data_IF_253820637041
#
_entry.id   IF_253820637041
#
_cell.length_a   1.000
_cell.length_b   1.000
_cell.length_c   1.000
_cell.angle_alpha   90.00
_cell.angle_beta   90.00
_cell.angle_gamma   90.00
#
_symmetry.space_group_name_H-M   'P 1'
#
loop_
_entity.id
_entity.type
_entity.pdbx_description
1 polymer ?
#
# COMPACT_ATOMS: atom_id res chain seq x y z
N UNK A 1 -9.96 -9.72 -16.99
CA UNK A 1 -9.49 -9.57 -15.89
C UNK A 1 -7.92 -8.96 -15.83
N UNK A 2 -7.12 -9.00 -16.89
CA UNK A 2 -5.35 -8.99 -17.01
C UNK A 2 -5.30 -7.75 -17.09
N UNK A 3 -6.23 -6.61 -17.30
CA UNK A 3 -6.46 -5.35 -16.86
C UNK A 3 -6.31 -4.97 -15.07
N UNK A 4 -7.24 -5.67 -14.47
CA UNK A 4 -7.61 -5.45 -12.97
C UNK A 4 -6.19 -5.92 -12.30
N UNK A 5 -5.79 -7.14 -12.61
CA UNK A 5 -4.24 -7.88 -12.18
C UNK A 5 -3.48 -6.70 -12.24
N UNK A 6 -2.96 -5.96 -13.66
CA UNK A 6 -2.15 -5.40 -13.91
C UNK A 6 -2.05 -3.82 -13.35
N UNK A 7 -3.29 -3.49 -13.23
CA UNK A 7 -3.64 -2.42 -12.54
C UNK A 7 -3.21 -2.17 -10.74
N UNK A 8 -3.80 -3.50 -10.12
CA UNK A 8 -3.47 -3.93 -8.56
C UNK A 8 -2.19 -3.86 -8.63
N UNK A 9 -1.31 -4.65 -9.38
CA UNK A 9 0.07 -5.17 -9.19
C UNK A 9 0.85 -3.07 -9.57
N UNK A 10 0.84 -2.38 -10.64
CA UNK A 10 1.00 -1.59 -10.86
C UNK A 10 0.83 -0.58 -9.46
N UNK A 11 -0.28 -0.44 -8.69
CA UNK A 11 -0.34 0.28 -7.57
C UNK A 11 0.60 -0.34 -6.42
N UNK A 12 0.93 -1.29 -6.22
CA UNK A 12 1.54 -2.55 -5.56
C UNK A 12 2.58 -2.15 -5.10
N UNK A 13 3.20 -2.20 -6.59
CA UNK A 13 4.81 -1.73 -6.76
C UNK A 13 5.17 -0.65 -6.78
N UNK A 14 4.00 0.50 -6.97
CA UNK A 14 4.49 1.80 -6.53
C UNK A 14 4.48 2.19 -4.90
N UNK A 15 3.57 1.28 -4.43
CA UNK A 15 3.59 1.05 -2.51
C UNK A 15 4.76 0.73 -2.07
N UNK A 16 5.67 -0.62 -2.61
CA UNK A 16 6.84 -1.32 -2.88
C UNK A 16 7.53 -0.02 -2.94
N UNK A 17 7.97 0.96 -3.79
CA UNK A 17 9.05 1.59 -4.13
C UNK A 17 9.00 2.98 -3.10
N UNK A 18 7.55 3.59 -2.89
CA UNK A 18 7.57 4.79 -1.95
C UNK A 18 7.71 4.37 -0.85
N UNK A 19 7.09 3.27 0.01
CA UNK A 19 6.85 3.45 1.24
C UNK A 19 7.90 3.13 1.90
N UNK A 20 9.90 2.24 1.33
CA UNK A 20 10.52 1.95 1.89
C UNK A 20 11.68 3.75 1.73
N UNK A 21 11.15 4.20 0.29
CA UNK A 21 11.74 5.43 0.61
C UNK A 21 11.12 6.96 1.72
N UNK A 22 10.33 6.64 1.68
CA UNK A 22 9.34 7.62 2.93
C UNK A 22 9.92 7.10 4.09
N UNK A 23 10.21 5.68 4.39
CA UNK A 23 10.65 5.41 6.02
C UNK A 23 12.65 5.77 5.90
N UNK A 24 12.97 5.87 4.83
CA UNK A 24 14.31 6.46 4.62
C UNK A 24 14.34 7.30 4.74
N UNK A 25 13.82 8.55 3.98
CA UNK A 25 13.21 10.00 4.40
C UNK A 25 13.25 10.62 5.93
N UNK A 26 12.51 9.93 6.48
CA UNK A 26 12.09 9.57 8.46
C UNK A 26 13.34 9.59 8.69
N UNK A 27 13.66 8.47 8.74
CA UNK A 27 14.91 8.61 9.82
C UNK A 27 16.22 9.01 9.47
N UNK A 28 16.07 9.50 7.98
CA UNK A 28 17.18 10.70 8.03
C UNK A 28 16.89 12.43 8.43
N UNK A 29 15.30 12.09 8.52
CA UNK A 29 14.97 13.40 9.14
C UNK A 29 14.59 13.46 10.91
N UNK A 30 14.97 12.29 11.45
CA UNK A 30 15.11 11.85 12.63
C UNK A 30 16.75 12.34 13.06
N UNK A 31 17.43 11.29 12.45
CA UNK A 31 19.10 12.02 12.56
C UNK A 31 19.78 13.39 12.78
N UNK A 32 18.58 14.23 11.48
CA UNK A 32 18.85 15.86 12.01
C UNK A 32 18.35 16.39 12.91
N UNK A 33 17.19 16.21 13.32
CA UNK A 33 16.15 16.95 13.68
C UNK A 33 16.12 16.23 15.46
N UNK A 34 16.24 15.23 15.80
CA UNK A 34 16.22 14.23 16.94
C UNK A 34 17.68 14.75 17.60
N UNK A 35 17.70 15.00 19.11
CA UNK A 35 18.89 15.46 19.45
C UNK A 35 19.03 14.05 20.09
N UNK A 36 17.87 13.00 20.17
CA UNK A 36 18.32 11.70 21.07
C UNK A 36 19.62 10.78 19.76
N UNK A 37 19.63 10.93 18.37
CA UNK A 37 20.39 10.29 17.30
C UNK A 37 21.71 11.07 17.75
N UNK A 38 22.34 9.91 18.12
CA UNK A 38 23.96 10.44 18.39
C UNK A 38 24.19 10.63 20.08
N UNK A 39 23.12 10.48 20.65
CA UNK A 39 23.24 11.03 22.13
C UNK A 39 23.94 9.48 22.83
N UNK A 40 24.70 9.23 24.32
CA UNK A 40 25.20 8.66 25.30
C UNK A 40 23.76 7.66 25.33
N UNK A 41 23.48 6.51 25.04
CA UNK A 41 22.69 5.51 24.71
C UNK A 41 22.00 5.02 23.41
N UNK A 42 22.37 6.17 22.36
CA UNK A 42 22.18 5.81 21.03
C UNK A 42 22.70 4.25 20.41
N UNK A 43 22.53 3.63 21.10
CA UNK A 43 23.68 2.12 20.42
C UNK A 43 23.35 1.98 19.17
N UNK A 44 23.40 2.92 18.31
CA UNK A 44 23.38 2.65 16.65
C UNK A 44 21.59 2.78 16.66
N UNK A 45 20.28 2.99 17.17
CA UNK A 45 19.96 2.57 16.83
C UNK A 45 18.86 3.41 15.74
N UNK A 46 19.21 4.78 15.64
CA UNK A 46 19.10 5.55 14.54
C UNK A 46 19.64 5.46 13.61
N UNK A 47 21.30 4.60 13.35
CA UNK A 47 22.10 4.35 12.24
C UNK A 47 21.01 2.70 11.61
N UNK A 48 21.10 2.21 12.63
CA UNK A 48 20.37 0.69 11.99
C UNK A 48 19.15 0.66 11.47
N UNK A 49 18.01 2.23 11.84
CA UNK A 49 16.96 2.56 11.75
C UNK A 49 17.00 2.73 10.15
N UNK A 50 18.20 3.44 9.55
CA UNK A 50 18.55 3.68 7.87
C UNK A 50 18.43 2.23 7.09
N UNK A 51 18.39 0.89 7.85
CA UNK A 51 18.25 -0.29 6.91
C UNK A 51 17.17 -0.85 7.37
N UNK A 52 16.86 -0.90 8.67
CA UNK A 52 15.79 -1.57 9.14
C UNK A 52 14.49 -1.46 9.03
N UNK A 53 13.95 -0.19 9.04
CA UNK A 53 13.07 0.60 8.61
C UNK A 53 12.18 0.83 7.50
N UNK A 54 13.03 0.95 5.95
CA UNK A 54 12.77 0.45 4.99
C UNK A 54 12.36 -1.26 4.64
N UNK A 55 13.37 -2.01 5.07
CA UNK A 55 12.78 -3.48 5.14
C UNK A 55 11.76 -3.95 5.96
N UNK A 56 11.73 -3.42 6.85
CA UNK A 56 10.33 -3.70 7.54
C UNK A 56 9.15 -3.27 7.10
N UNK A 57 9.14 -2.25 6.43
CA UNK A 57 8.38 -1.34 5.67
C UNK A 57 7.79 -1.56 4.49
N UNK A 58 8.56 -2.24 3.79
CA UNK A 58 8.39 -2.71 2.09
C UNK A 58 7.05 -3.45 1.59
N UNK A 59 7.01 -4.55 2.23
CA UNK A 59 5.48 -5.57 2.03
C UNK A 59 4.60 -5.08 2.83
N UNK A 60 4.92 -4.47 3.86
CA UNK A 60 3.39 -3.62 4.49
C UNK A 60 3.11 -2.47 3.18
N UNK A 61 4.08 -1.91 2.71
CA UNK A 61 3.68 -1.02 1.55
C UNK A 61 3.21 -1.34 0.26
N UNK A 62 3.67 -2.34 0.09
CA UNK A 62 2.63 -3.24 -1.21
C UNK A 62 1.77 -3.61 -1.27
N UNK A 63 1.70 -4.40 0.19
CA UNK A 63 0.08 -4.50 0.47
C UNK A 63 -0.88 -3.37 0.67
N UNK A 64 -0.88 -2.25 1.11
CA UNK A 64 -1.44 -1.34 1.00
C UNK A 64 -1.54 -0.53 -0.13
N UNK A 65 -0.65 -0.37 -1.18
CA UNK A 65 -0.98 0.02 -2.19
C UNK A 65 -1.40 -0.77 -3.69
N UNK A 66 -1.10 -2.28 -2.95
CA UNK A 66 -2.45 -2.87 -3.86
C UNK A 66 -3.45 -3.30 -3.69
N UNK A 67 -3.74 -3.46 -2.45
CA UNK A 67 -5.03 -2.89 -2.10
C UNK A 67 -5.88 -2.04 -1.99
N UNK A 68 -5.12 -0.58 -2.22
CA UNK A 68 -5.83 0.64 -2.64
C UNK A 68 -5.89 0.38 -4.16
N UNK A 69 -4.95 -0.05 -5.12
CA UNK A 69 -5.27 -0.24 -6.53
C UNK A 69 -6.61 -1.04 -6.90
N UNK A 70 -6.53 -2.67 -6.59
CA UNK A 70 -7.82 -3.18 -6.11
C UNK A 70 -9.37 -2.20 -5.60
N UNK A 71 -8.92 -1.63 -4.70
CA UNK A 71 -10.22 -0.79 -4.32
C UNK A 71 -10.75 0.35 -5.25
N UNK A 72 -9.74 0.68 -6.04
CA UNK A 72 -9.81 2.18 -7.14
C UNK A 72 -10.70 1.19 -8.05
N UNK A 73 -9.92 0.35 -8.37
CA UNK A 73 -10.41 -1.01 -9.93
C UNK A 73 -11.78 -0.89 -9.69
N UNK A 74 -12.39 -2.52 -8.56
CA UNK A 74 -13.53 -2.10 -7.97
C UNK A 74 -14.59 -1.06 -8.31
N UNK A 75 -14.71 0.39 -7.90
CA UNK A 75 -15.09 1.46 -7.38
C UNK A 75 -14.99 1.95 -8.85
N UNK A 76 -14.04 1.72 -9.83
CA UNK A 76 -14.62 2.19 -11.35
C UNK A 76 -15.32 1.18 -12.27
N UNK A 77 -15.72 0.15 -11.51
CA UNK A 77 -16.57 -1.05 -11.94
C UNK A 77 -17.97 -1.02 -11.37
N UNK A 78 -18.38 -0.10 -10.28
CA UNK A 78 -19.32 -0.02 -9.37
C UNK A 78 -20.32 0.06 -10.46
N UNK A 79 -21.29 -0.34 -10.99
CA UNK A 79 -22.40 -0.65 -11.39
C UNK A 79 -23.12 0.86 -11.11
N UNK A 80 -23.61 1.85 -11.55
CA UNK A 80 -24.80 2.69 -11.41
C UNK A 80 -25.74 2.86 -10.67
N UNK A 81 -26.51 1.82 -10.95
CA UNK A 81 -27.62 1.40 -10.40
C UNK A 81 -27.17 -0.17 -9.71
N UNK A 82 -27.05 -0.40 -8.33
CA UNK A 82 -27.19 -1.53 -7.62
C UNK A 82 -27.82 -2.43 -7.91
N UNK A 83 -29.30 -1.51 -7.78
CA UNK A 83 -30.75 -2.48 -7.27
C UNK A 83 -31.00 -3.04 -8.69
N UNK A 84 -30.85 -2.63 -9.78
CA UNK A 84 -30.82 -3.49 -11.42
C UNK A 84 -29.79 -4.50 -11.08
N UNK A 85 -28.62 -4.03 -10.97
CA UNK A 85 -27.68 -4.59 -11.38
C UNK A 85 -27.76 -6.32 -10.16
N UNK A 86 -28.83 -6.07 -8.96
CA UNK A 86 -28.89 -7.14 -7.96
C UNK A 86 -30.44 -8.11 -8.45
N UNK A 87 -31.20 -7.44 -9.21
CA UNK A 87 -31.84 -7.99 -10.15
C UNK A 87 -31.61 -8.54 -11.26
N UNK A 88 -30.74 -8.59 -11.89
CA UNK A 88 -30.27 -9.32 -13.22
C UNK A 88 -29.62 -10.65 -12.36
N UNK A 89 -28.76 -10.46 -11.79
CA UNK A 89 -28.25 -11.81 -10.84
C UNK A 89 -28.90 -12.41 -10.37
N UNK A 90 -30.52 -12.03 -9.90
CA UNK A 90 -31.25 -13.19 -8.83
C UNK A 90 -31.69 -13.52 -10.55
N UNK A 91 -32.19 -13.21 -11.42
CA UNK A 91 -32.84 -13.65 -12.37
C UNK A 91 -32.20 -14.56 -13.38
N UNK A 92 -30.52 -14.54 -13.22
CA UNK A 92 -29.58 -14.97 -13.85
C UNK A 92 -29.83 -17.08 -13.21
N UNK A 93 -29.81 -16.67 -12.42
CA UNK A 93 -30.15 -18.13 -11.55
C UNK A 93 -32.00 -19.45 -11.82
N UNK A 94 -32.32 -18.23 -12.66
CA UNK A 94 -33.44 -18.83 -12.52
C UNK A 94 -34.50 -19.27 -14.30
N UNK A 95 -33.03 -19.34 -14.77
CA UNK A 95 -33.61 -19.71 -16.65
C UNK A 95 -32.73 -21.24 -16.55
N UNK A 96 -32.91 -21.69 -16.04
CA UNK A 96 -32.88 -23.22 -15.39
C UNK A 96 -33.98 -24.57 -14.99
#
# INVERSE_FOLDING_TARGET
MGELIWGTIRTGLWGLLLGPLFALLFVIGLMIFDPVCGSPGDSGGCAMGLVTAPIAIALPSFVLGAAIGLARELWRRRPADPRAAIRRLRNLGREE
#
